data_IF_931626091468
#
_entry.id   IF_931626091468
#
_cell.length_a   1.000
_cell.length_b   1.000
_cell.length_c   1.000
_cell.angle_alpha   90.00
_cell.angle_beta   90.00
_cell.angle_gamma   90.00
#
_symmetry.space_group_name_H-M   'P 1'
#
loop_
_entity.id
_entity.type
_entity.pdbx_description
1 polymer ?
#
# COMPACT_ATOMS: atom_id res chain seq x y z
N UNK A 1 -6.57 33.18 24.39
CA UNK A 1 -5.83 32.78 23.06
C UNK A 1 -5.70 30.88 23.13
N UNK A 2 -6.30 30.43 22.92
CA UNK A 2 -6.46 29.02 23.00
C UNK A 2 -5.55 28.67 21.68
N UNK A 3 -4.55 27.57 21.84
CA UNK A 3 -3.57 27.53 20.77
C UNK A 3 -4.64 26.14 20.67
N UNK A 4 -4.78 26.32 19.50
CA UNK A 4 -5.33 24.96 17.94
C UNK A 4 -3.95 24.40 17.84
N UNK A 5 -3.33 23.29 18.67
CA UNK A 5 -2.62 22.26 18.42
C UNK A 5 -2.94 21.89 17.59
N UNK A 6 -3.24 21.74 15.74
CA UNK A 6 -4.11 20.90 14.98
C UNK A 6 -3.32 19.57 15.08
N UNK A 7 -3.88 18.71 15.79
CA UNK A 7 -3.67 16.96 16.20
C UNK A 7 -3.30 16.76 14.49
N UNK A 8 -1.86 16.29 14.24
CA UNK A 8 -1.96 15.80 12.68
C UNK A 8 -3.26 14.52 12.50
N UNK A 9 -3.76 14.84 11.97
CA UNK A 9 -4.91 13.52 11.09
C UNK A 9 -4.04 11.95 11.56
N UNK A 10 -4.54 11.70 12.16
CA UNK A 10 -4.43 10.34 12.37
C UNK A 10 -4.02 9.39 10.82
N UNK A 11 -3.06 9.58 10.88
CA UNK A 11 -2.12 8.65 9.47
C UNK A 11 -2.67 7.16 9.42
N UNK A 12 -3.87 7.16 8.81
CA UNK A 12 -4.64 5.70 9.20
C UNK A 12 -4.21 4.99 9.11
N UNK A 13 -3.10 4.72 8.46
CA UNK A 13 -1.78 3.50 8.41
C UNK A 13 -0.97 3.33 9.65
N UNK A 14 -1.03 3.95 10.75
CA UNK A 14 -0.05 3.58 11.79
C UNK A 14 -1.25 4.08 13.26
N UNK A 15 -1.90 2.78 13.53
CA UNK A 15 -2.48 2.97 15.07
C UNK A 15 -1.49 2.18 15.81
N UNK A 16 -0.98 2.59 16.76
CA UNK A 16 -0.10 1.99 18.11
C UNK A 16 0.97 0.55 17.04
N UNK A 17 2.04 1.70 16.60
CA UNK A 17 3.06 0.96 15.98
C UNK A 17 3.24 -0.56 15.56
N UNK A 18 1.57 -0.97 14.96
CA UNK A 18 1.93 -2.22 14.64
C UNK A 18 1.51 -1.71 13.27
N UNK A 19 2.70 -2.18 12.28
CA UNK A 19 2.45 -2.31 10.84
C UNK A 19 1.47 -2.94 10.60
N UNK A 20 0.63 -2.81 10.18
CA UNK A 20 -1.02 -3.15 9.70
C UNK A 20 -0.49 -3.90 7.94
N UNK A 21 0.49 -3.93 7.13
CA UNK A 21 0.88 -4.18 6.70
C UNK A 21 2.00 -4.80 6.31
N UNK A 22 2.09 -6.36 5.52
CA UNK A 22 3.20 -6.53 4.77
C UNK A 22 4.50 -6.20 4.25
N UNK A 23 5.88 -6.30 4.14
CA UNK A 23 6.64 -5.74 3.52
C UNK A 23 5.86 -5.70 1.88
N UNK A 24 5.56 -7.01 1.42
CA UNK A 24 4.87 -6.65 0.49
C UNK A 24 3.66 -6.21 -0.39
N UNK A 25 2.87 -6.12 0.70
CA UNK A 25 1.08 -5.15 0.63
C UNK A 25 1.93 -3.44 0.46
N UNK A 26 3.15 -2.88 1.19
CA UNK A 26 3.39 -2.03 1.61
C UNK A 26 4.29 -1.98 0.34
N UNK A 27 4.72 -2.82 -0.50
CA UNK A 27 5.82 -2.34 -1.84
C UNK A 27 4.41 -2.78 -2.88
N UNK A 28 3.11 -3.58 -2.69
CA UNK A 28 2.46 -3.43 -3.85
C UNK A 28 1.69 -2.27 -4.00
N UNK A 29 0.89 -1.62 -2.86
CA UNK A 29 0.59 -0.10 -2.71
C UNK A 29 1.43 0.56 -2.86
N UNK A 30 2.36 1.00 -2.81
CA UNK A 30 3.47 1.77 -3.09
C UNK A 30 3.46 2.01 -4.65
N UNK A 31 3.44 0.44 -5.70
CA UNK A 31 3.81 0.90 -6.97
C UNK A 31 2.19 1.12 -7.47
N UNK A 32 1.09 0.85 -6.65
CA UNK A 32 0.01 1.51 -7.09
C UNK A 32 -0.56 3.01 -7.11
N UNK A 33 0.38 3.63 -5.96
CA UNK A 33 0.03 4.98 -5.77
C UNK A 33 1.66 5.49 -7.04
N UNK A 34 2.34 5.00 -7.51
CA UNK A 34 2.96 5.77 -8.35
C UNK A 34 2.41 5.59 -9.88
N UNK A 35 2.03 4.39 -10.24
CA UNK A 35 1.72 4.17 -11.34
C UNK A 35 0.44 4.52 -11.91
N UNK A 36 -1.03 4.97 -10.88
CA UNK A 36 -1.92 5.12 -10.89
C UNK A 36 -1.86 6.77 -11.63
N UNK A 37 -1.41 7.51 -11.14
CA UNK A 37 -1.58 9.02 -11.48
C UNK A 37 -0.41 9.16 -12.79
N UNK A 38 0.79 8.56 -13.44
CA UNK A 38 1.40 8.17 -14.34
C UNK A 38 0.02 7.67 -15.80
N UNK A 39 -0.49 6.42 -15.33
CA UNK A 39 -1.44 6.06 -16.27
C UNK A 39 -2.31 6.37 -16.48
N UNK A 40 -2.92 7.72 -15.59
CA UNK A 40 -4.16 8.59 -16.11
C UNK A 40 -3.43 9.53 -16.79
N UNK A 41 -2.59 10.05 -16.43
CA UNK A 41 -1.69 11.52 -17.39
C UNK A 41 -1.61 10.88 -18.51
N UNK A 42 -1.20 9.62 -18.94
CA UNK A 42 -1.13 9.00 -20.50
C UNK A 42 -2.52 9.26 -20.84
N UNK A 43 -3.53 8.76 -20.51
CA UNK A 43 -4.92 8.50 -20.51
C UNK A 43 -5.58 9.57 -21.09
N UNK A 44 -5.08 10.90 -20.40
CA UNK A 44 -5.79 12.41 -20.94
C UNK A 44 -4.93 13.01 -22.25
N UNK A 45 -3.52 12.34 -22.25
CA UNK A 45 -2.08 12.75 -22.87
C UNK A 45 -1.52 11.91 -23.57
N UNK A 46 -1.66 11.07 -24.61
CA UNK A 46 -1.35 9.55 -24.98
C UNK A 46 0.09 9.53 -25.36
N UNK A 47 0.60 11.00 -25.55
CA UNK A 47 2.06 11.12 -26.52
C UNK A 47 2.82 12.31 -25.34
N UNK A 48 2.23 12.23 -24.11
CA UNK A 48 3.40 13.09 -23.21
C UNK A 48 4.81 12.48 -23.19
N UNK A 49 5.87 13.19 -24.04
CA UNK A 49 7.28 12.46 -23.59
C UNK A 49 7.58 12.55 -22.34
N UNK A 50 7.42 13.14 -21.34
CA UNK A 50 7.85 13.32 -20.03
C UNK A 50 6.80 12.22 -19.07
N UNK A 51 5.73 11.86 -19.09
CA UNK A 51 4.89 10.87 -18.63
C UNK A 51 5.57 9.37 -19.33
N UNK A 52 5.86 9.76 -20.28
CA UNK A 52 6.35 8.18 -20.57
C UNK A 52 7.78 7.95 -20.68
N UNK A 53 8.32 9.42 -20.38
CA UNK A 53 9.91 9.10 -19.56
C UNK A 53 10.11 8.65 -17.92
N UNK A 54 8.73 9.00 -17.32
CA UNK A 54 8.55 8.92 -16.06
C UNK A 54 8.29 7.22 -16.14
N UNK A 55 7.09 6.80 -16.77
CA UNK A 55 6.68 5.15 -17.07
C UNK A 55 7.85 4.65 -16.83
N UNK A 56 8.69 5.10 -17.62
CA UNK A 56 9.99 3.74 -18.33
C UNK A 56 11.07 4.03 -17.25
N UNK A 57 11.09 4.93 -16.80
CA UNK A 57 11.81 5.01 -15.12
C UNK A 57 11.44 4.03 -14.14
N UNK A 58 9.96 3.54 -14.15
CA UNK A 58 9.31 2.97 -13.13
C UNK A 58 9.56 1.79 -13.76
N UNK A 59 9.50 1.25 -15.07
CA UNK A 59 9.32 0.06 -15.15
C UNK A 59 10.67 -0.40 -15.29
N UNK A 60 11.77 0.03 -15.77
CA UNK A 60 13.25 0.01 -15.66
C UNK A 60 13.48 -0.51 -14.22
N UNK A 61 12.93 -0.22 -13.11
CA UNK A 61 14.10 -0.26 -11.78
C UNK A 61 12.78 -0.45 -10.79
N UNK A 62 11.58 -0.46 -10.52
CA UNK A 62 10.88 -0.94 -9.46
C UNK A 62 9.78 -1.78 -10.01
N UNK A 63 9.53 -2.36 -11.48
CA UNK A 63 8.50 -3.03 -11.52
C UNK A 63 8.41 -4.53 -11.26
N UNK A 64 9.78 -4.85 -11.31
CA UNK A 64 10.19 -6.42 -11.02
C UNK A 64 9.75 -6.78 -9.09
N UNK A 65 10.18 -5.57 -8.51
CA UNK A 65 10.11 -6.24 -7.13
C UNK A 65 8.61 -5.91 -6.83
N UNK A 66 7.81 -5.29 -6.97
CA UNK A 66 5.81 -4.80 -7.30
C UNK A 66 5.61 -6.28 -7.72
N UNK A 67 6.12 -6.65 -9.02
CA UNK A 67 5.12 -8.21 -9.44
C UNK A 67 5.64 -9.04 -8.68
N UNK A 68 7.05 -9.38 -7.95
CA UNK A 68 7.09 -10.37 -7.34
C UNK A 68 6.39 -10.74 -5.90
N UNK A 69 6.33 -9.36 -5.46
CA UNK A 69 5.81 -9.18 -4.05
C UNK A 69 3.84 -9.47 -4.50
N UNK A 70 3.58 -8.34 -5.47
CA UNK A 70 1.86 -9.44 -5.94
C UNK A 70 1.95 -10.32 -6.03
N UNK A 71 2.74 -11.37 -6.90
CA UNK A 71 2.72 -13.02 -7.01
C UNK A 71 2.78 -13.14 -5.66
N UNK A 72 3.76 -13.55 -4.65
CA UNK A 72 3.84 -13.69 -3.31
C UNK A 72 2.38 -13.66 -2.69
N UNK A 73 1.75 -12.43 -2.76
CA UNK A 73 0.71 -12.03 -2.12
C UNK A 73 -0.57 -12.97 -2.92
N UNK A 74 -0.84 -13.13 -3.88
CA UNK A 74 -1.47 -14.36 -4.91
C UNK A 74 -1.41 -15.79 -4.28
N UNK A 75 -0.06 -16.02 -4.11
CA UNK A 75 0.36 -17.43 -4.06
C UNK A 75 -0.28 -17.58 -2.13
N UNK A 76 0.23 -16.94 -1.32
CA UNK A 76 -0.43 -16.52 0.27
C UNK A 76 -1.22 -16.06 0.71
N UNK A 77 -1.81 -14.88 -0.01
CA UNK A 77 -3.21 -14.23 0.43
C UNK A 77 -4.37 -15.50 1.17
N UNK A 78 -4.93 -16.25 0.23
CA UNK A 78 -5.91 -16.62 1.46
C UNK A 78 -5.71 -17.45 2.49
N UNK A 79 -4.72 -17.60 2.48
CA UNK A 79 -3.80 -18.31 4.18
C UNK A 79 -3.38 -17.38 4.85
N UNK A 80 -2.77 -16.41 4.25
CA UNK A 80 -2.22 -15.28 5.18
C UNK A 80 -3.68 -14.83 5.88
N UNK A 81 -4.35 -14.50 5.16
CA UNK A 81 -5.92 -13.83 5.57
C UNK A 81 -6.72 -14.16 6.34
N UNK A 82 -6.66 -15.53 6.29
CA UNK A 82 -7.19 -16.39 7.35
C UNK A 82 -6.61 -16.53 8.61
N UNK A 83 -5.47 -16.51 8.67
CA UNK A 83 -4.67 -16.66 9.96
C UNK A 83 -4.33 -15.32 10.10
N UNK A 84 -4.32 -13.99 9.95
CA UNK A 84 -4.76 -12.82 10.17
C UNK A 84 -5.87 -12.27 10.74
N UNK A 85 -7.10 -12.83 10.33
CA UNK A 85 -8.38 -12.72 10.75
C UNK A 85 -8.48 -13.80 12.15
N UNK A 86 -7.89 -15.16 11.68
CA UNK A 86 -8.12 -15.69 13.60
C UNK A 86 -7.12 -14.96 14.04
N UNK A 87 -6.04 -14.21 14.11
CA UNK A 87 -5.70 -13.71 15.10
C UNK A 87 -6.11 -12.19 15.43
N UNK A 88 -6.35 -11.41 14.98
CA UNK A 88 -7.42 -10.09 15.47
C UNK A 88 -8.95 -11.06 15.96
N UNK A 89 -9.56 -11.85 15.57
CA UNK A 89 -10.50 -12.57 16.37
C UNK A 89 -10.02 -12.80 17.63
N UNK A 90 -8.91 -13.63 17.90
CA UNK A 90 -8.32 -13.89 19.20
C UNK A 90 -8.05 -13.08 20.00
N UNK A 91 -7.61 -11.94 19.90
CA UNK A 91 -7.02 -10.49 20.08
C UNK A 91 -8.42 -9.70 21.08
N UNK A 92 -9.50 -10.00 20.19
CA UNK A 92 -11.14 -9.57 20.50
C UNK A 92 -11.66 -10.09 21.59
N UNK A 93 -11.43 -11.45 21.49
CA UNK A 93 -12.31 -12.34 22.31
C UNK A 93 -11.27 -12.43 23.83
N UNK A 94 -9.92 -12.41 23.77
CA UNK A 94 -9.22 -12.03 24.78
C UNK A 94 -9.42 -10.82 25.68
N UNK A 95 -9.92 -9.74 25.37
CA UNK A 95 -10.64 -7.95 26.01
C UNK A 95 -12.08 -8.51 26.58
N UNK A 96 -12.88 -9.95 26.66
CA UNK A 96 -13.79 -9.83 27.38
C UNK A 96 -13.78 -10.34 29.03
N UNK A 97 -13.56 -8.77 29.20
CA UNK A 97 -13.96 -7.99 30.95
C UNK A 97 -13.62 -9.37 31.83
#
# INVERSE_FOLDING_TARGET
MYDFYADPEPDFLYTDGLNLLTDDEHTVGLAHLTLTPILQALQDNPFNARVIAELREYLDFQAEEAMDAFNRLCELGPTYLTNRLAELNAEYEGEEW
#
